data_IF_311822456561
#
_entry.id   IF_311822456561
#
_cell.length_a   1.000
_cell.length_b   1.000
_cell.length_c   1.000
_cell.angle_alpha   90.00
_cell.angle_beta   90.00
_cell.angle_gamma   90.00
#
_symmetry.space_group_name_H-M   'P 1'
#
loop_
_entity.id
_entity.type
_entity.pdbx_description
1 polymer ?
#
# COMPACT_ATOMS: atom_id res chain seq x y z
N UNK A 1 35.60 -32.43 1.25
CA UNK A 1 34.38 -32.06 -0.10
C UNK A 1 33.41 -32.46 1.06
N UNK A 2 33.08 -31.13 0.79
CA UNK A 2 31.61 -31.13 2.14
C UNK A 2 30.59 -31.65 1.36
N UNK A 3 29.62 -31.90 1.96
CA UNK A 3 28.22 -32.05 1.38
C UNK A 3 27.03 -31.90 3.45
N UNK A 4 26.50 -30.55 3.69
CA UNK A 4 25.52 -30.02 3.14
C UNK A 4 24.30 -30.85 4.04
N UNK A 5 23.78 -29.54 5.49
CA UNK A 5 23.26 -29.97 6.19
C UNK A 5 21.75 -29.57 5.58
N UNK A 6 20.94 -30.45 5.88
CA UNK A 6 19.45 -30.14 6.02
C UNK A 6 18.98 -30.78 7.39
N UNK A 7 18.97 -30.66 8.61
CA UNK A 7 17.92 -30.55 9.53
C UNK A 7 16.51 -29.97 9.79
N UNK A 8 15.72 -30.60 9.49
CA UNK A 8 14.40 -30.23 9.97
C UNK A 8 14.39 -30.24 11.70
N UNK A 9 14.13 -28.66 12.24
CA UNK A 9 13.76 -28.58 13.52
C UNK A 9 12.30 -28.80 13.66
N UNK A 10 12.07 -30.15 14.45
CA UNK A 10 11.31 -30.30 15.36
C UNK A 10 11.47 -29.74 16.66
N UNK A 11 10.83 -28.44 17.51
CA UNK A 11 10.98 -28.03 18.85
C UNK A 11 9.85 -28.71 19.50
N UNK A 12 10.65 -29.85 20.02
CA UNK A 12 9.54 -30.32 21.16
C UNK A 12 10.03 -29.49 22.12
N UNK A 13 8.14 -29.10 22.67
CA UNK A 13 8.32 -28.16 23.76
C UNK A 13 8.17 -29.40 25.00
N UNK A 14 9.62 -29.01 25.93
CA UNK A 14 9.10 -29.83 27.21
C UNK A 14 9.31 -28.96 28.44
N UNK A 15 7.69 -28.48 28.82
CA UNK A 15 7.44 -27.68 29.41
C UNK A 15 7.75 -28.50 31.33
N UNK A 16 9.14 -27.89 31.81
CA UNK A 16 9.52 -28.01 33.16
C UNK A 16 8.59 -26.84 34.24
N UNK A 17 8.15 -26.81 35.45
CA UNK A 17 7.29 -25.75 34.87
C UNK A 17 8.09 -24.35 35.77
N UNK A 18 7.74 -23.15 35.72
CA UNK A 18 8.28 -22.06 36.11
C UNK A 18 8.39 -20.69 35.41
N UNK A 19 7.50 -19.92 36.17
CA UNK A 19 7.41 -18.29 35.21
C UNK A 19 6.40 -18.23 33.53
N UNK A 20 5.57 -18.37 33.35
CA UNK A 20 5.00 -17.72 32.43
C UNK A 20 5.22 -16.53 32.05
N UNK A 21 6.51 -16.04 31.66
CA UNK A 21 7.05 -15.05 30.58
C UNK A 21 6.23 -15.34 29.91
N UNK A 22 4.86 -14.56 29.32
CA UNK A 22 4.14 -14.23 28.51
C UNK A 22 5.19 -13.08 27.37
N UNK A 23 6.11 -13.83 26.64
CA UNK A 23 6.98 -13.00 25.72
C UNK A 23 5.79 -13.15 24.66
N UNK A 24 5.02 -11.68 24.65
CA UNK A 24 4.36 -11.40 23.70
C UNK A 24 5.36 -11.07 22.52
N UNK A 25 5.68 -11.72 22.02
CA UNK A 25 6.70 -11.96 21.06
C UNK A 25 5.88 -10.62 19.61
N UNK A 26 6.43 -9.56 19.66
CA UNK A 26 5.26 -8.97 18.52
C UNK A 26 5.09 -9.64 17.08
N UNK A 27 4.17 -10.16 16.88
CA UNK A 27 4.03 -10.28 15.65
C UNK A 27 4.65 -9.31 14.24
N UNK A 28 5.49 -9.42 13.67
CA UNK A 28 5.44 -8.52 12.73
C UNK A 28 4.99 -9.08 11.82
N UNK A 29 4.07 -8.24 11.50
CA UNK A 29 3.03 -8.08 10.25
C UNK A 29 3.84 -8.36 9.07
N UNK A 30 3.84 -9.30 8.27
CA UNK A 30 4.56 -9.25 7.38
C UNK A 30 4.13 -8.20 6.00
N UNK A 31 5.00 -7.39 5.59
CA UNK A 31 4.48 -6.60 4.58
C UNK A 31 3.11 -7.54 3.43
N UNK A 32 2.02 -6.50 3.41
CA UNK A 32 1.44 -7.28 2.37
C UNK A 32 1.73 -7.07 0.82
N UNK A 33 2.10 -7.96 0.23
CA UNK A 33 2.40 -8.05 -1.25
C UNK A 33 1.36 -7.18 -2.06
N UNK A 34 1.17 -6.15 -2.98
CA UNK A 34 0.26 -5.45 -3.99
C UNK A 34 1.28 -6.25 -5.26
N UNK A 35 0.25 -7.12 -6.02
CA UNK A 35 0.91 -7.45 -7.29
C UNK A 35 0.32 -6.91 -8.56
N UNK A 36 -1.30 -6.50 -8.52
CA UNK A 36 -2.04 -6.15 -9.33
C UNK A 36 -2.76 -4.63 -8.91
N UNK A 37 -3.56 -4.19 -9.72
CA UNK A 37 -4.44 -2.77 -9.78
C UNK A 37 -5.42 -3.27 -8.59
N UNK A 38 -6.30 -4.25 -8.64
CA UNK A 38 -7.10 -4.75 -8.06
C UNK A 38 -6.79 -4.73 -6.53
N UNK A 39 -5.72 -5.59 -6.43
CA UNK A 39 -5.04 -5.64 -4.86
C UNK A 39 -5.02 -4.05 -4.46
N UNK A 40 -4.34 -3.35 -5.27
CA UNK A 40 -4.01 -1.75 -5.13
C UNK A 40 -5.51 -1.25 -4.57
N UNK A 41 -6.41 -1.57 -5.62
CA UNK A 41 -7.52 -0.87 -5.04
C UNK A 41 -8.25 -1.22 -3.74
N UNK A 42 -7.92 -2.30 -3.36
CA UNK A 42 -8.44 -2.82 -1.70
C UNK A 42 -7.64 -2.14 -0.72
N UNK A 43 -7.07 -1.56 -0.86
CA UNK A 43 -6.47 -0.59 0.43
C UNK A 43 -7.03 0.67 0.75
N UNK A 44 -7.88 0.33 2.27
CA UNK A 44 -8.86 1.57 2.51
C UNK A 44 -10.19 0.90 2.12
N UNK A 45 -10.55 -0.14 1.66
CA UNK A 45 -11.93 -0.59 1.02
C UNK A 45 -12.07 -2.31 1.48
N UNK A 46 -10.94 -3.10 2.25
CA UNK A 46 -10.96 -4.37 2.63
C UNK A 46 -10.64 -4.39 3.89
N UNK A 47 -11.30 -5.23 4.68
CA UNK A 47 -10.18 -5.31 5.95
C UNK A 47 -9.13 -6.15 6.23
N UNK A 48 -9.07 -6.74 4.68
CA UNK A 48 -7.83 -7.35 4.87
C UNK A 48 -6.46 -6.05 4.43
N UNK A 49 -7.09 -4.98 4.03
CA UNK A 49 -5.82 -4.30 3.51
C UNK A 49 -6.58 -2.63 4.03
N UNK A 50 -5.89 -2.43 5.35
CA UNK A 50 -6.59 -1.42 5.73
C UNK A 50 -5.41 -0.12 5.56
N UNK A 51 -5.42 1.37 5.87
CA UNK A 51 -5.18 2.28 5.57
C UNK A 51 -3.73 2.64 6.18
N UNK A 52 -3.74 1.60 7.21
CA UNK A 52 -2.48 1.92 8.26
C UNK A 52 -1.48 0.47 8.10
N UNK A 53 -1.88 -0.13 6.83
CA UNK A 53 -1.39 -1.47 6.83
C UNK A 53 0.00 -1.02 6.24
N UNK A 54 1.42 -1.81 5.86
CA UNK A 54 2.64 -2.29 5.48
C UNK A 54 2.66 -2.72 4.40
N UNK A 55 2.53 -2.10 2.83
CA UNK A 55 2.65 -2.55 1.77
C UNK A 55 3.60 -2.55 1.11
N UNK A 56 4.44 -3.32 0.09
CA UNK A 56 5.30 -4.04 -0.65
C UNK A 56 4.39 -4.29 -2.24
N UNK A 57 5.24 -3.24 -3.70
CA UNK A 57 4.97 -3.64 -4.19
C UNK A 57 6.10 -5.03 -4.97
N UNK A 58 5.60 -6.07 -5.44
CA UNK A 58 6.07 -7.01 -5.94
C UNK A 58 6.62 -6.86 -7.81
N UNK A 59 5.55 -6.26 -8.39
CA UNK A 59 5.96 -5.72 -9.67
C UNK A 59 5.77 -4.74 -10.14
N UNK A 60 5.74 -4.09 -11.64
CA UNK A 60 5.14 -3.02 -12.17
C UNK A 60 3.94 -3.18 -12.44
N UNK A 61 2.79 -2.06 -12.06
CA UNK A 61 1.53 -2.58 -12.41
C UNK A 61 1.08 -1.03 -13.64
N UNK A 62 0.33 -2.41 -15.01
CA UNK A 62 -0.53 -1.19 -15.55
C UNK A 62 -1.63 -1.16 -15.14
N UNK A 63 -2.12 0.32 -14.67
CA UNK A 63 -3.47 0.60 -14.44
C UNK A 63 -4.32 1.53 -15.66
N UNK A 64 -4.07 0.59 -16.89
CA UNK A 64 -4.80 1.18 -17.76
C UNK A 64 -6.31 0.60 -18.25
N UNK A 65 -6.35 -0.39 -17.54
CA UNK A 65 -7.46 -1.28 -17.28
C UNK A 65 -8.91 -0.30 -16.61
N UNK A 66 -8.42 0.75 -15.36
CA UNK A 66 -9.15 1.69 -14.40
C UNK A 66 -9.58 2.40 -15.47
N UNK A 67 -9.09 2.53 -16.51
CA UNK A 67 -10.21 3.64 -17.17
C UNK A 67 -11.58 3.48 -17.49
N UNK A 68 -11.84 1.96 -17.71
CA UNK A 68 -12.96 1.39 -17.75
C UNK A 68 -14.21 1.25 -16.35
N UNK A 69 -13.37 1.30 -14.75
CA UNK A 69 -14.14 1.22 -13.83
C UNK A 69 -14.69 2.12 -13.46
N UNK A 70 -15.64 1.57 -12.45
CA UNK A 70 -17.04 2.76 -11.94
C UNK A 70 -17.46 3.51 -12.82
N UNK A 71 -18.25 3.51 -13.82
CA UNK A 71 -18.53 3.68 -14.80
C UNK A 71 -17.82 4.88 -15.57
N UNK A 72 -16.53 4.57 -15.78
CA UNK A 72 -15.88 5.58 -16.65
C UNK A 72 -15.17 6.73 -15.21
N UNK A 73 -15.52 6.82 -14.34
CA UNK A 73 -14.86 7.33 -12.92
C UNK A 73 -13.54 6.99 -13.01
N UNK A 74 -13.02 5.22 -12.97
CA UNK A 74 -12.06 4.81 -13.14
C UNK A 74 -11.50 4.81 -11.48
N UNK A 75 -10.51 4.45 -11.48
CA UNK A 75 -9.55 4.25 -9.98
C UNK A 75 -10.44 5.07 -8.69
N UNK A 76 -10.57 4.58 -7.49
CA UNK A 76 -11.08 5.16 -6.75
C UNK A 76 -9.68 5.53 -5.86
N UNK A 77 -9.44 6.90 -5.16
CA UNK A 77 -8.34 6.97 -4.58
C UNK A 77 -7.76 6.40 -3.31
N UNK A 78 -7.17 6.16 -2.86
CA UNK A 78 -6.28 5.69 -1.68
C UNK A 78 -6.52 6.69 -0.43
N UNK A 79 -7.31 6.60 0.28
CA UNK A 79 -7.22 7.33 1.28
C UNK A 79 -7.35 8.69 1.10
N UNK A 80 -9.13 8.73 0.65
CA UNK A 80 -9.71 9.67 -0.27
C UNK A 80 -9.49 11.20 0.97
N UNK A 81 -9.66 11.06 1.91
CA UNK A 81 -10.03 12.04 2.60
C UNK A 81 -8.91 12.37 4.31
N UNK A 82 -9.42 13.49 5.06
CA UNK A 82 -8.57 13.68 5.91
C UNK A 82 -8.91 12.60 7.01
N UNK A 83 -10.35 12.49 7.41
CA UNK A 83 -11.16 11.26 8.18
C UNK A 83 -10.03 10.20 7.72
N UNK A 84 -9.99 9.56 6.31
CA UNK A 84 -10.24 8.49 5.68
C UNK A 84 -8.42 8.47 5.00
N UNK A 85 -7.65 9.29 6.17
CA UNK A 85 -6.13 8.95 4.99
C UNK A 85 -5.26 7.64 5.52
N UNK A 86 -4.53 7.73 4.26
CA UNK A 86 -3.53 6.92 4.35
C UNK A 86 -2.44 7.30 5.23
N UNK A 87 -2.44 6.26 6.33
CA UNK A 87 -1.45 6.19 7.87
C UNK A 87 -0.27 5.09 7.43
N UNK A 88 0.13 4.44 6.74
CA UNK A 88 0.50 2.60 6.92
C UNK A 88 1.67 3.50 6.07
N UNK A 89 2.69 2.15 5.62
CA UNK A 89 3.50 2.19 4.64
C UNK A 89 3.53 2.05 3.16
N UNK A 90 4.09 2.50 2.59
CA UNK A 90 4.18 1.69 0.78
C UNK A 90 5.25 2.26 0.57
N UNK A 91 5.77 0.76 0.15
CA UNK A 91 7.53 0.99 -0.61
C UNK A 91 7.03 0.02 -1.94
N UNK A 92 7.36 0.84 -2.64
CA UNK A 92 7.07 0.48 -4.19
C UNK A 92 8.32 -0.41 -4.73
N UNK A 93 9.54 -0.36 -4.13
CA UNK A 93 10.31 -1.15 -3.87
C UNK A 93 11.44 -1.18 -5.33
N UNK A 94 11.05 0.18 -6.36
CA UNK A 94 11.79 0.28 -7.00
C UNK A 94 10.58 0.10 -8.14
N UNK A 95 9.90 -0.67 -7.63
CA UNK A 95 8.64 -0.80 -9.15
C UNK A 95 7.76 0.53 -9.69
N UNK A 96 7.08 0.53 -10.60
CA UNK A 96 6.40 1.81 -11.08
C UNK A 96 4.50 1.51 -11.54
N UNK A 97 3.68 2.25 -11.40
CA UNK A 97 2.41 2.05 -11.38
C UNK A 97 2.42 2.82 -12.15
N UNK A 98 1.61 2.74 -13.83
CA UNK A 98 1.80 3.47 -15.10
C UNK A 98 0.09 3.17 -15.66
N UNK A 99 -0.26 4.57 -16.49
CA UNK A 99 -1.40 4.57 -17.07
C UNK A 99 -2.61 4.52 -16.07
N UNK A 100 -2.34 5.37 -14.64
CA UNK A 100 -3.70 5.15 -13.81
C UNK A 100 -4.84 6.52 -14.10
N UNK A 101 -6.00 5.90 -14.29
CA UNK A 101 -7.43 6.68 -14.82
C UNK A 101 -8.02 7.18 -13.36
N UNK A 102 -8.07 8.62 -13.00
CA UNK A 102 -9.01 9.07 -12.21
C UNK A 102 -9.72 10.09 -12.52
N UNK A 103 -11.53 10.24 -12.53
CA UNK A 103 -11.87 11.01 -13.18
C UNK A 103 -12.86 11.21 -12.03
N UNK A 104 -12.79 12.12 -11.32
CA UNK A 104 -13.67 12.64 -10.17
C UNK A 104 -13.82 13.82 -10.02
N UNK A 105 -14.31 14.54 -10.86
CA UNK A 105 -14.15 16.48 -10.95
C UNK A 105 -15.24 17.14 -9.67
N UNK A 106 -16.44 16.11 -9.72
CA UNK A 106 -17.60 16.67 -8.77
C UNK A 106 -17.20 16.26 -7.08
N UNK A 107 -16.33 15.34 -6.68
CA UNK A 107 -16.61 14.50 -5.20
C UNK A 107 -15.13 14.84 -4.40
N UNK A 108 -14.35 15.51 -5.20
CA UNK A 108 -12.86 15.13 -4.39
C UNK A 108 -11.81 16.47 -4.22
N UNK A 109 -11.62 16.83 -3.28
CA UNK A 109 -10.24 18.00 -3.28
C UNK A 109 -9.24 17.66 -3.48
N UNK A 110 -8.89 16.19 -3.13
CA UNK A 110 -7.19 15.76 -3.27
C UNK A 110 -7.57 14.92 -4.18
N UNK A 111 -7.15 14.51 -5.36
CA UNK A 111 -7.30 13.59 -6.17
C UNK A 111 -5.83 12.91 -6.97
N UNK A 112 -5.78 12.04 -6.59
CA UNK A 112 -4.43 11.24 -6.92
C UNK A 112 -4.68 10.17 -6.86
N UNK A 113 -3.43 8.93 -7.53
CA UNK A 113 -3.47 7.67 -6.28
C UNK A 113 -3.72 7.26 -5.49
N UNK A 114 -2.92 8.20 -4.33
CA UNK A 114 -2.72 8.42 -2.86
C UNK A 114 -4.06 9.83 -3.17
N UNK A 115 -4.97 9.64 -2.06
CA UNK A 115 -6.08 10.95 -2.52
C UNK A 115 -5.62 11.80 -1.04
N UNK A 116 -5.22 11.55 0.29
CA UNK A 116 -4.77 11.92 1.29
C UNK A 116 -3.62 11.20 2.03
N UNK A 117 -2.17 11.32 2.42
CA UNK A 117 -1.23 10.84 2.97
C UNK A 117 -1.30 11.62 4.23
N UNK A 118 -1.57 10.88 5.35
CA UNK A 118 -1.68 11.33 6.95
C UNK A 118 -0.58 11.50 7.41
N UNK A 119 -0.70 11.91 8.66
CA UNK A 119 1.07 12.23 9.61
C UNK A 119 0.97 10.67 9.60
N UNK A 120 1.96 9.98 9.83
CA UNK A 120 2.62 9.04 9.89
C UNK A 120 2.83 8.20 8.90
N UNK A 121 1.98 8.13 7.68
CA UNK A 121 2.28 7.73 6.87
C UNK A 121 3.05 8.03 5.62
N UNK A 122 3.75 6.78 4.69
CA UNK A 122 4.92 7.18 4.38
C UNK A 122 4.66 6.13 2.96
N UNK A 123 5.00 7.33 1.80
CA UNK A 123 5.09 6.29 0.35
C UNK A 123 6.59 6.86 0.00
N UNK A 124 7.21 5.72 -0.26
CA UNK A 124 8.16 5.53 -0.95
C UNK A 124 8.93 4.55 -2.30
N UNK A 125 10.09 5.14 -2.68
CA UNK A 125 10.30 4.05 -3.78
C UNK A 125 9.25 3.23 -4.96
N UNK A 126 8.77 4.58 -5.17
CA UNK A 126 7.26 4.18 -6.56
C UNK A 126 7.49 5.25 -7.38
N UNK A 127 7.70 4.50 -8.39
CA UNK A 127 7.32 5.40 -10.02
C UNK A 127 6.19 5.52 -10.03
N UNK A 128 5.47 6.55 -10.29
CA UNK A 128 4.06 7.09 -10.82
C UNK A 128 4.26 7.91 -12.06
N UNK A 129 3.78 6.87 -13.22
CA UNK A 129 3.99 7.36 -14.10
C UNK A 129 2.15 7.82 -15.48
N UNK A 130 2.61 8.29 -16.07
CA UNK A 130 1.43 8.29 -16.85
C UNK A 130 -0.06 8.59 -16.24
N UNK A 131 -0.46 9.27 -14.83
CA UNK A 131 -1.61 9.48 -14.60
C UNK A 131 -2.64 10.59 -15.24
N UNK A 132 -3.39 10.16 -15.52
CA UNK A 132 -4.63 10.74 -16.21
C UNK A 132 -5.71 11.23 -14.81
N UNK A 133 -5.43 12.27 -14.11
CA UNK A 133 -6.10 12.82 -13.36
C UNK A 133 -7.33 14.15 -13.72
N UNK A 134 -8.19 13.65 -13.62
CA UNK A 134 -9.60 15.16 -13.90
C UNK A 134 -9.73 15.12 -11.97
N UNK A 135 -9.59 16.20 -11.55
CA UNK A 135 -9.61 16.69 -10.04
C UNK A 135 -9.21 17.87 -9.50
N UNK A 136 -9.85 18.50 -8.57
CA UNK A 136 -9.40 19.67 -8.06
C UNK A 136 -8.37 20.10 -7.57
N UNK A 137 -7.58 19.16 -7.10
CA UNK A 137 -6.48 19.66 -6.45
C UNK A 137 -5.44 18.43 -6.29
N UNK A 138 -4.40 17.95 -6.56
CA UNK A 138 -2.64 17.01 -7.32
C UNK A 138 -1.45 17.91 -6.68
N UNK A 139 -1.25 17.14 -6.02
CA UNK A 139 0.10 17.16 -5.51
C UNK A 139 1.04 16.28 -6.31
N UNK A 140 2.35 16.93 -6.30
CA UNK A 140 3.23 16.08 -7.77
C UNK A 140 3.27 14.48 -7.36
N UNK A 141 3.80 13.52 -8.23
CA UNK A 141 3.63 11.88 -7.87
C UNK A 141 2.90 11.50 -7.86
N UNK A 142 1.44 12.19 -8.11
CA UNK A 142 0.12 11.07 -7.75
C UNK A 142 -0.29 11.95 -6.53
N UNK A 143 -0.35 12.62 -5.92
CA UNK A 143 -1.08 12.38 -4.18
C UNK A 143 -1.79 13.51 -4.33
N UNK A 144 -3.06 13.57 -3.82
CA UNK A 144 -3.85 14.44 -3.94
C UNK A 144 -3.38 15.50 -2.81
N UNK A 145 -2.89 15.17 -1.17
CA UNK A 145 -2.35 15.83 -0.39
C UNK A 145 -1.83 15.39 0.74
N UNK A 146 -0.79 15.88 1.08
CA UNK A 146 0.75 15.32 1.60
C UNK A 146 0.18 16.13 3.25
N UNK A 147 0.66 15.47 4.15
CA UNK A 147 1.41 15.58 5.37
C UNK A 147 2.08 14.25 5.98
N UNK A 148 2.11 13.50 5.61
CA UNK A 148 3.24 12.25 6.11
C UNK A 148 4.47 12.57 5.16
N UNK A 149 5.17 11.23 5.31
CA UNK A 149 6.45 11.20 3.59
C UNK A 149 6.55 11.05 2.71
N UNK A 150 7.00 11.92 1.71
CA UNK A 150 6.94 10.93 0.44
C UNK A 150 8.22 10.87 0.26
N UNK A 151 8.87 9.83 -0.40
CA UNK A 151 10.28 9.68 -0.68
C UNK A 151 10.87 8.90 -2.08
N UNK A 152 11.24 9.38 -2.72
CA UNK A 152 11.82 8.73 -3.96
C UNK A 152 10.41 8.83 -5.46
N UNK A 153 9.68 9.59 -5.03
CA UNK A 153 8.39 9.61 -6.28
C UNK A 153 8.64 10.88 -7.38
#
# INVERSE_FOLDING_TARGET
>A
MLKKQRGTISIVALIAGGLLCVFCVPTLAQPIEIDSIEELQKIGNDPGYPLSGDYILTQDIDASVTKTWDDGAGFAPIGPESTDSFIGHFDGQGHAIVNVHINRPYKSFNVGLFGYVGAGGIVENLGIEDIHVSGRSVVGGGVGFNKGTLNNL
#
